data_IF_202307589088
#
_entry.id   IF_202307589088
#
_cell.length_a   1.000
_cell.length_b   1.000
_cell.length_c   1.000
_cell.angle_alpha   90.00
_cell.angle_beta   90.00
_cell.angle_gamma   90.00
#
_symmetry.space_group_name_H-M   'P 1'
#
loop_
_entity.id
_entity.type
_entity.pdbx_description
1 polymer ?
#
# COMPACT_ATOMS: atom_id res chain seq x y z
N UNK A 1 4.09 50.40 -16.40
CA UNK A 1 3.22 49.25 -16.06
C UNK A 1 2.94 48.07 -16.55
N UNK A 2 3.47 47.21 -16.11
CA UNK A 2 3.73 45.79 -16.84
C UNK A 2 2.77 45.36 -15.55
N UNK A 3 1.46 44.64 -15.83
CA UNK A 3 1.37 43.46 -15.25
C UNK A 3 1.69 42.32 -14.75
N UNK A 4 3.23 42.16 -14.62
CA UNK A 4 3.47 40.62 -13.86
C UNK A 4 2.41 39.85 -13.09
N UNK A 5 1.07 39.45 -13.86
CA UNK A 5 -0.11 38.31 -13.75
C UNK A 5 0.64 37.21 -12.39
N UNK A 6 0.00 37.40 -10.85
CA UNK A 6 0.82 36.44 -9.72
C UNK A 6 0.93 35.27 -10.74
N UNK A 7 1.70 34.78 -10.85
CA UNK A 7 2.16 33.23 -11.20
C UNK A 7 1.32 32.06 -9.59
N UNK A 8 0.37 31.91 -10.59
CA UNK A 8 -0.39 31.09 -9.06
C UNK A 8 0.78 30.30 -8.36
N UNK A 9 0.66 30.43 -7.39
CA UNK A 9 1.41 29.75 -5.89
C UNK A 9 1.37 28.89 -5.42
N UNK A 10 0.09 28.29 -6.48
CA UNK A 10 -0.29 26.70 -6.13
C UNK A 10 0.61 25.99 -6.64
N UNK A 11 0.22 24.88 -5.68
CA UNK A 11 1.31 23.42 -5.82
C UNK A 11 0.98 23.17 -7.26
N UNK A 12 2.25 23.02 -8.13
CA UNK A 12 2.58 22.43 -9.45
C UNK A 12 1.67 21.07 -9.78
N UNK A 13 0.85 21.00 -10.31
CA UNK A 13 0.31 19.82 -10.81
C UNK A 13 1.83 18.37 -10.94
N UNK A 14 1.40 17.11 -10.48
CA UNK A 14 1.95 16.44 -10.86
C UNK A 14 2.67 16.26 -12.26
N UNK A 15 3.53 15.85 -13.04
CA UNK A 15 3.58 15.36 -14.60
C UNK A 15 2.78 14.12 -14.50
N UNK A 16 2.27 14.15 -15.64
CA UNK A 16 1.43 12.91 -16.78
C UNK A 16 2.12 11.82 -16.00
N UNK A 17 3.22 11.48 -16.19
CA UNK A 17 3.41 9.93 -16.14
C UNK A 17 3.33 9.30 -14.38
N UNK A 18 3.40 10.74 -13.36
CA UNK A 18 3.62 10.72 -11.94
C UNK A 18 1.68 10.61 -11.64
N UNK A 19 0.98 11.21 -12.65
CA UNK A 19 -0.23 11.60 -12.07
C UNK A 19 -0.84 10.14 -12.68
N UNK A 20 -0.79 9.66 -13.98
CA UNK A 20 -0.87 7.94 -14.39
C UNK A 20 -0.72 6.87 -13.36
N UNK A 21 0.24 7.25 -12.45
CA UNK A 21 0.96 5.72 -11.50
C UNK A 21 0.11 5.96 -10.39
N UNK A 22 -0.49 6.66 -9.74
CA UNK A 22 -1.15 6.95 -8.94
C UNK A 22 -3.07 6.68 -8.91
N UNK A 23 -3.62 6.05 -8.26
CA UNK A 23 -5.22 5.17 -8.55
C UNK A 23 -5.93 6.85 -8.16
N UNK A 24 -6.82 6.21 -8.87
CA UNK A 24 -7.90 7.59 -8.74
C UNK A 24 -8.65 7.36 -7.42
N UNK A 25 -8.14 7.56 -6.24
CA UNK A 25 -8.73 7.27 -4.96
C UNK A 25 -10.28 7.92 -4.81
N UNK A 26 -10.64 9.16 -5.54
CA UNK A 26 -11.60 9.63 -5.58
C UNK A 26 -12.83 8.85 -6.07
N UNK A 27 -12.71 7.98 -6.98
CA UNK A 27 -13.41 7.62 -7.33
C UNK A 27 -14.07 6.37 -6.62
N UNK A 28 -13.17 5.84 -5.75
CA UNK A 28 -13.13 4.29 -4.61
C UNK A 28 -14.32 4.67 -3.75
N UNK A 29 -14.89 3.30 -3.29
CA UNK A 29 -15.43 3.37 -1.85
C UNK A 29 -17.02 2.20 -2.42
N UNK A 30 -17.68 2.35 -1.78
CA UNK A 30 -18.79 1.40 -1.26
C UNK A 30 -19.60 1.19 -3.01
N UNK A 31 -19.86 1.90 -4.13
CA UNK A 31 -20.51 2.04 -4.94
C UNK A 31 -19.68 1.38 -6.21
N UNK A 32 -18.15 1.11 -5.60
CA UNK A 32 -17.39 0.03 -6.51
C UNK A 32 -17.03 -1.27 -6.08
N UNK A 33 -18.11 -1.34 -5.05
CA UNK A 33 -18.27 -2.81 -4.60
C UNK A 33 -19.47 -3.49 -5.26
N UNK A 34 -19.05 -5.37 -5.22
CA UNK A 34 -20.64 -5.57 -5.87
C UNK A 34 -19.60 -6.48 -7.73
N UNK A 35 -18.89 -5.73 -7.96
CA UNK A 35 -18.05 -6.49 -9.27
C UNK A 35 -16.84 -7.26 -9.10
N UNK A 36 -16.44 -6.86 -8.07
CA UNK A 36 -14.83 -7.25 -7.77
C UNK A 36 -14.82 -8.66 -7.75
N UNK A 37 -15.73 -9.26 -7.63
CA UNK A 37 -15.49 -10.83 -7.76
C UNK A 37 -15.51 -11.31 -9.60
N UNK A 38 -14.38 -11.12 -9.90
CA UNK A 38 -13.83 -11.27 -10.68
C UNK A 38 -13.66 -12.79 -11.64
N UNK A 39 -13.25 -13.53 -10.54
CA UNK A 39 -13.06 -15.02 -10.39
C UNK A 39 -13.72 -15.85 -8.73
N UNK A 40 -15.14 -16.16 -10.01
CA UNK A 40 -15.92 -17.13 -8.94
C UNK A 40 -15.89 -18.51 -9.25
N UNK A 41 -14.47 -18.85 -10.31
CA UNK A 41 -14.03 -19.87 -10.84
C UNK A 41 -14.41 -20.94 -9.10
N UNK A 42 -14.84 -21.95 -8.86
CA UNK A 42 -15.58 -22.67 -7.51
C UNK A 42 -14.42 -22.60 -6.38
N UNK A 43 -13.51 -22.58 -6.33
CA UNK A 43 -12.85 -23.34 -5.34
C UNK A 43 -12.39 -22.34 -3.70
N UNK A 44 -13.01 -21.17 -4.30
CA UNK A 44 -12.89 -20.41 -2.57
C UNK A 44 -14.35 -20.38 -1.85
N UNK A 45 -15.33 -19.95 -3.05
CA UNK A 45 -16.91 -20.10 -2.57
C UNK A 45 -16.90 -21.62 -2.08
N UNK A 46 -16.91 -22.98 -2.64
CA UNK A 46 -16.72 -24.06 -2.18
C UNK A 46 -16.19 -24.42 -1.51
N UNK A 47 -14.91 -24.22 -1.05
CA UNK A 47 -14.24 -23.99 0.23
C UNK A 47 -14.74 -23.61 1.65
N UNK A 48 -15.32 -22.46 1.14
CA UNK A 48 -16.09 -21.41 1.88
C UNK A 48 -17.07 -22.43 2.38
N UNK A 49 -18.08 -22.95 1.93
CA UNK A 49 -19.33 -23.32 2.08
C UNK A 49 -19.19 -24.76 3.02
N UNK A 50 -18.22 -25.74 2.25
CA UNK A 50 -17.82 -26.59 3.02
C UNK A 50 -17.39 -26.72 4.41
N UNK A 51 -16.67 -25.58 4.88
CA UNK A 51 -16.35 -25.23 5.93
C UNK A 51 -17.52 -24.70 6.57
N UNK A 52 -18.39 -24.51 6.13
CA UNK A 52 -19.86 -23.88 6.63
C UNK A 52 -20.81 -25.28 6.84
N UNK A 53 -20.78 -26.31 6.24
CA UNK A 53 -21.73 -27.34 6.31
C UNK A 53 -22.93 -26.72 4.99
N UNK A 54 -22.79 -25.89 4.26
CA UNK A 54 -23.42 -25.35 3.65
C UNK A 54 -23.36 -25.88 2.07
N UNK A 55 -24.31 -25.89 1.08
CA UNK A 55 -24.60 -26.61 -0.27
C UNK A 55 -24.49 -25.08 -1.05
N UNK A 56 -23.99 -24.75 -2.55
CA UNK A 56 -23.81 -23.57 -3.20
C UNK A 56 -25.09 -23.26 -3.62
N UNK A 57 -26.13 -23.72 -4.09
CA UNK A 57 -27.53 -23.68 -4.88
C UNK A 57 -28.42 -22.45 -4.10
N UNK A 58 -28.22 -22.43 -3.09
CA UNK A 58 -29.30 -21.40 -1.82
C UNK A 58 -28.85 -20.29 -1.50
N UNK A 59 -27.60 -19.71 -1.40
CA UNK A 59 -27.16 -18.88 -0.43
C UNK A 59 -26.29 -17.35 -1.27
N UNK A 60 -27.38 -16.31 -0.90
CA UNK A 60 -27.01 -14.85 -1.47
C UNK A 60 -26.62 -14.39 -0.38
N UNK A 61 -27.06 -14.66 1.11
CA UNK A 61 -26.58 -14.24 2.41
C UNK A 61 -25.16 -14.96 3.22
N UNK A 62 -24.13 -14.67 3.48
CA UNK A 62 -23.15 -15.42 3.56
C UNK A 62 -22.31 -14.46 5.02
N UNK A 63 -22.05 -15.10 6.34
CA UNK A 63 -21.47 -14.48 7.03
C UNK A 63 -19.86 -14.03 6.88
N UNK A 64 -19.76 -12.66 7.14
CA UNK A 64 -18.03 -12.27 7.16
C UNK A 64 -17.70 -13.44 8.11
N UNK A 65 -16.39 -13.79 7.78
CA UNK A 65 -15.62 -14.64 8.44
C UNK A 65 -14.84 -14.13 9.79
N UNK A 66 -15.23 -12.75 9.90
CA UNK A 66 -14.55 -11.97 10.83
C UNK A 66 -15.12 -11.78 12.07
N UNK A 67 -16.47 -11.06 11.37
CA UNK A 67 -17.38 -10.25 12.32
C UNK A 67 -18.99 -11.19 12.46
N UNK A 68 -19.06 -12.27 11.24
CA UNK A 68 -19.90 -12.69 11.63
C UNK A 68 -21.43 -12.21 11.31
N UNK A 69 -21.26 -11.03 10.66
CA UNK A 69 -22.37 -10.41 9.96
C UNK A 69 -22.49 -11.07 8.84
N UNK A 70 -23.92 -10.87 8.52
CA UNK A 70 -24.65 -11.33 6.90
C UNK A 70 -25.09 -10.14 6.23
N UNK A 71 -24.57 -10.66 5.05
CA UNK A 71 -23.82 -10.10 4.09
C UNK A 71 -24.13 -10.36 2.84
N UNK A 72 -24.58 -9.77 1.77
CA UNK A 72 -24.74 -10.18 0.43
C UNK A 72 -23.22 -10.77 -0.08
N UNK A 73 -23.70 -12.06 -0.66
CA UNK A 73 -22.15 -12.71 -1.35
C UNK A 73 -21.23 -11.59 -2.21
N UNK A 74 -21.97 -10.37 -3.24
CA UNK A 74 -21.65 -9.13 -3.74
C UNK A 74 -20.62 -8.40 -2.44
N UNK A 75 -21.03 -8.45 -1.79
CA UNK A 75 -20.23 -7.89 -0.82
C UNK A 75 -19.46 -8.12 0.11
N UNK A 76 -18.56 -9.45 -0.11
CA UNK A 76 -18.09 -10.39 0.33
C UNK A 76 -16.77 -10.47 -0.30
N UNK A 77 -15.42 -10.28 0.05
CA UNK A 77 -14.12 -10.23 -0.52
C UNK A 77 -13.55 -11.44 -0.19
N UNK A 78 -13.57 -12.70 -1.09
CA UNK A 78 -12.37 -13.86 -1.30
C UNK A 78 -10.93 -13.36 -1.00
N UNK A 79 -10.48 -14.12 -0.07
CA UNK A 79 -9.09 -13.64 0.89
C UNK A 79 -8.59 -15.48 -0.11
N UNK A 80 -7.14 -15.58 -0.46
CA UNK A 80 -6.73 -16.30 -1.13
C UNK A 80 -6.84 -17.83 0.20
N UNK A 81 -7.10 -17.65 1.32
CA UNK A 81 -6.74 -18.39 2.35
C UNK A 81 -8.02 -19.48 2.41
N UNK A 82 -9.11 -18.91 1.65
CA UNK A 82 -10.90 -18.95 1.56
C UNK A 82 -11.86 -18.33 2.33
N UNK A 83 -11.47 -17.61 3.29
CA UNK A 83 -12.30 -16.88 4.20
C UNK A 83 -13.01 -15.57 3.26
N UNK A 84 -13.93 -14.89 3.60
CA UNK A 84 -14.91 -14.43 3.26
C UNK A 84 -15.14 -13.08 4.23
N UNK A 85 -14.71 -11.75 3.86
CA UNK A 85 -14.96 -10.77 4.10
C UNK A 85 -15.55 -9.61 3.63
N UNK A 86 -16.52 -9.02 5.18
CA UNK A 86 -17.20 -7.79 4.68
C UNK A 86 -16.41 -6.68 4.30
N UNK A 87 -16.57 -5.62 3.53
CA UNK A 87 -16.38 -4.18 3.34
C UNK A 87 -15.97 -3.69 4.56
N UNK A 88 -16.42 -4.01 5.69
CA UNK A 88 -16.12 -3.04 7.24
C UNK A 88 -15.16 -4.07 7.61
N UNK A 89 -14.71 -4.95 7.63
CA UNK A 89 -13.85 -5.76 7.88
C UNK A 89 -12.53 -5.39 7.00
N UNK A 90 -13.02 -5.47 5.81
CA UNK A 90 -11.78 -4.84 5.05
C UNK A 90 -11.14 -3.90 5.04
N UNK A 91 -11.37 -2.93 5.42
CA UNK A 91 -11.25 -1.41 6.25
C UNK A 91 -10.31 -1.35 6.98
N UNK A 92 -10.83 -2.16 8.62
CA UNK A 92 -10.15 -2.73 9.70
C UNK A 92 -9.07 -3.42 9.10
N UNK A 93 -8.88 -4.12 8.46
CA UNK A 93 -7.93 -4.88 7.53
C UNK A 93 -6.41 -3.87 7.35
N UNK A 94 -6.67 -2.70 6.86
CA UNK A 94 -6.13 -2.07 6.47
C UNK A 94 -5.66 -1.14 7.54
N UNK A 95 -6.51 -1.18 8.59
CA UNK A 95 -5.84 -0.42 9.86
C UNK A 95 -5.00 -0.71 10.11
N UNK A 96 -5.44 -2.06 10.54
CA UNK A 96 -4.43 -3.35 11.29
C UNK A 96 -3.07 -3.96 10.47
N UNK A 97 -2.71 -3.67 9.07
CA UNK A 97 -2.25 -3.48 8.17
C UNK A 97 -1.04 -1.91 8.95
N UNK A 98 -1.57 -1.36 9.15
CA UNK A 98 -0.53 0.14 9.76
C UNK A 98 -0.19 -0.35 11.19
N UNK A 99 -0.59 -0.75 12.07
CA UNK A 99 -0.49 -0.63 13.62
C UNK A 99 -0.02 -2.03 13.29
N UNK A 100 0.13 -2.93 12.37
CA UNK A 100 1.45 -4.07 12.73
C UNK A 100 2.42 -3.89 12.03
N UNK A 101 3.05 -2.82 11.09
CA UNK A 101 3.87 -1.76 10.44
C UNK A 101 4.79 -1.43 11.60
N UNK A 102 3.89 -0.39 12.39
CA UNK A 102 4.38 0.71 12.98
C UNK A 102 5.01 -0.32 14.65
N UNK A 103 4.41 -1.71 15.00
CA UNK A 103 4.35 -2.17 16.09
C UNK A 103 5.84 -3.51 15.64
N UNK A 104 6.51 -3.38 14.34
CA UNK A 104 7.13 -4.04 13.67
C UNK A 104 8.31 -3.83 13.05
N UNK A 105 8.70 -2.08 13.13
CA UNK A 105 9.12 -1.77 12.24
C UNK A 105 10.47 -1.82 11.98
N UNK A 106 11.29 -1.60 13.26
CA UNK A 106 12.61 -2.35 13.74
C UNK A 106 12.70 -3.44 12.51
N UNK A 107 12.33 -4.54 12.90
CA UNK A 107 11.77 -5.99 12.38
C UNK A 107 11.79 -6.23 10.62
N UNK A 108 10.79 -5.20 10.35
CA UNK A 108 10.93 -5.27 9.19
C UNK A 108 12.09 -4.64 7.87
N UNK A 109 11.92 -3.18 8.82
CA UNK A 109 13.34 -2.72 8.30
C UNK A 109 14.77 -3.57 7.94
N UNK A 110 15.09 -4.51 9.54
CA UNK A 110 16.13 -5.25 9.05
C UNK A 110 15.85 -6.26 8.23
N UNK A 111 14.61 -7.24 8.02
CA UNK A 111 14.33 -7.95 6.92
C UNK A 111 14.51 -7.49 5.27
N UNK A 112 14.32 -5.87 5.78
CA UNK A 112 14.05 -5.54 4.03
C UNK A 112 15.57 -5.39 3.27
N UNK A 113 16.00 -4.27 4.14
CA UNK A 113 17.85 -4.57 4.70
C UNK A 113 18.56 -5.74 3.91
N UNK A 114 18.13 -6.85 4.64
CA UNK A 114 18.99 -7.92 4.19
C UNK A 114 18.49 -8.27 2.85
N UNK A 115 17.10 -7.94 2.30
CA UNK A 115 16.18 -8.44 0.96
C UNK A 115 16.95 -7.84 0.06
N UNK A 116 17.91 -6.26 0.32
CA UNK A 116 18.17 -5.52 -0.49
C UNK A 116 19.71 -5.78 -0.69
N UNK A 117 20.32 -6.47 0.68
CA UNK A 117 21.55 -6.85 0.07
C UNK A 117 21.84 -7.84 -1.10
N UNK A 118 20.80 -9.49 -0.91
CA UNK A 118 20.51 -10.38 -1.71
C UNK A 118 20.50 -9.48 -3.39
N UNK A 119 19.62 -8.55 -3.73
CA UNK A 119 19.05 -8.05 -4.68
C UNK A 119 20.29 -7.48 -5.24
N UNK A 120 21.45 -6.63 -4.50
CA UNK A 120 22.78 -6.44 -4.56
C UNK A 120 23.58 -7.32 -5.17
N UNK A 121 23.64 -8.21 -4.25
CA UNK A 121 24.40 -9.58 -4.64
C UNK A 121 24.11 -9.70 -6.43
N UNK A 122 22.95 -10.21 -6.70
CA UNK A 122 22.49 -10.38 -7.89
C UNK A 122 23.13 -9.85 -8.94
N UNK A 123 22.76 -8.01 -8.66
CA UNK A 123 23.08 -7.33 -9.32
C UNK A 123 24.56 -7.26 -9.97
N UNK A 124 25.69 -7.71 -8.63
CA UNK A 124 27.13 -7.49 -8.89
C UNK A 124 27.89 -8.49 -9.23
N UNK A 125 27.18 -9.96 -8.95
CA UNK A 125 28.07 -11.28 -8.93
C UNK A 125 27.14 -11.97 -10.36
N UNK A 126 27.86 -12.17 -11.53
CA UNK A 126 27.71 -12.27 -13.08
C UNK A 126 28.62 -14.02 -12.70
N UNK A 127 28.83 -14.21 -11.77
CA UNK A 127 29.43 -15.68 -11.74
C UNK A 127 29.56 -16.69 -10.45
N UNK A 128 28.00 -16.29 -10.22
CA UNK A 128 27.12 -17.31 -9.49
C UNK A 128 26.83 -18.88 -9.92
N UNK A 129 27.07 -19.61 -9.58
CA UNK A 129 26.91 -21.33 -8.82
C UNK A 129 25.01 -21.06 -9.16
N UNK A 130 24.53 -22.33 -10.33
CA UNK A 130 23.10 -22.42 -9.80
C UNK A 130 22.38 -22.32 -8.05
N UNK A 131 22.99 -23.92 -7.50
CA UNK A 131 22.53 -23.68 -6.09
C UNK A 131 22.81 -22.60 -5.26
N UNK A 132 23.54 -21.65 -5.49
CA UNK A 132 24.10 -19.94 -4.76
C UNK A 132 22.81 -19.28 -5.01
N UNK A 133 22.66 -19.00 -6.57
CA UNK A 133 21.37 -18.36 -6.95
C UNK A 133 19.78 -19.34 -6.74
N UNK A 134 19.77 -20.37 -6.00
CA UNK A 134 18.70 -21.08 -5.63
C UNK A 134 18.40 -20.79 -4.17
N UNK A 135 19.80 -20.52 -3.26
CA UNK A 135 19.66 -20.14 -1.82
C UNK A 135 19.33 -19.20 -2.24
N UNK A 136 19.71 -18.11 -2.58
CA UNK A 136 19.50 -16.59 -1.97
C UNK A 136 18.07 -16.21 -2.76
N UNK A 137 17.35 -16.80 -3.76
CA UNK A 137 16.38 -16.70 -4.01
C UNK A 137 15.25 -17.06 -2.86
N UNK A 138 15.49 -18.34 -2.27
CA UNK A 138 14.93 -18.96 -1.10
C UNK A 138 14.62 -18.31 -0.17
N UNK A 139 15.84 -17.61 0.60
CA UNK A 139 16.10 -16.61 1.34
C UNK A 139 15.47 -15.48 1.04
N UNK A 140 15.68 -14.31 0.24
CA UNK A 140 14.76 -13.70 -0.27
C UNK A 140 13.10 -14.10 -0.59
N UNK A 141 12.70 -15.24 -1.08
CA UNK A 141 10.92 -15.33 -0.35
C UNK A 141 10.76 -15.65 0.80
N UNK A 142 11.78 -16.43 1.76
CA UNK A 142 11.50 -16.16 3.10
C UNK A 142 11.54 -14.82 3.59
N UNK A 143 12.20 -13.77 3.64
CA UNK A 143 12.09 -12.85 4.02
C UNK A 143 10.89 -12.14 3.50
N UNK A 144 10.67 -11.95 2.46
CA UNK A 144 9.56 -11.43 2.32
C UNK A 144 8.26 -11.92 2.65
N UNK A 145 7.83 -13.26 2.87
CA UNK A 145 7.17 -13.83 3.96
C UNK A 145 7.27 -12.98 5.18
N UNK A 146 8.26 -13.06 5.56
CA UNK A 146 8.34 -12.52 6.78
C UNK A 146 8.01 -10.89 7.09
N UNK A 147 8.34 -10.19 6.21
CA UNK A 147 7.83 -8.73 6.00
C UNK A 147 6.31 -8.82 5.91
N UNK A 148 5.62 -9.90 4.81
CA UNK A 148 4.07 -10.05 4.74
C UNK A 148 3.96 -10.14 6.40
N UNK A 149 4.15 -11.28 6.57
CA UNK A 149 3.27 -11.22 8.12
C UNK A 149 4.14 -10.27 9.05
N UNK A 150 4.91 -9.74 9.17
CA UNK A 150 5.14 -8.94 10.60
C UNK A 150 4.05 -7.32 9.98
N UNK A 151 4.04 -6.96 8.90
CA UNK A 151 3.08 -5.59 8.55
C UNK A 151 1.50 -6.25 8.55
N UNK A 152 1.04 -7.35 8.70
CA UNK A 152 -0.19 -7.63 8.97
C UNK A 152 -0.92 -8.12 7.41
N UNK A 153 0.06 -8.63 6.71
CA UNK A 153 -0.60 -8.58 4.99
C UNK A 153 -0.89 -10.42 4.95
N UNK A 154 -1.02 -10.96 5.57
CA UNK A 154 -1.25 -12.50 5.51
C UNK A 154 -2.23 -12.70 6.73
N UNK A 155 -3.51 -13.74 6.05
CA UNK A 155 -4.08 -14.39 6.90
C UNK A 155 -4.26 -16.12 6.51
N UNK A 156 -4.50 -16.77 7.41
CA UNK A 156 -4.06 -18.03 7.77
C UNK A 156 -2.87 -18.17 7.02
N UNK A 157 -1.19 -17.60 6.98
CA UNK A 157 -0.38 -18.09 6.17
C UNK A 157 -0.25 -17.32 5.02
N UNK A 158 -1.15 -17.28 4.07
CA UNK A 158 -1.14 -16.66 3.02
C UNK A 158 -1.20 -15.61 3.31
N UNK A 159 -0.66 -14.52 1.73
CA UNK A 159 -0.26 -13.34 1.35
C UNK A 159 -2.20 -12.87 1.15
N UNK A 160 -2.73 -11.78 1.97
CA UNK A 160 -4.22 -11.61 1.46
C UNK A 160 -4.88 -10.84 0.72
N UNK A 161 -3.97 -10.51 -0.60
CA UNK A 161 -3.75 -9.64 -1.69
C UNK A 161 -4.54 -8.60 -1.67
N UNK A 162 -5.07 -8.03 -0.40
CA UNK A 162 -5.71 -7.04 -0.30
C UNK A 162 -5.93 -5.66 -1.47
N UNK A 163 -4.45 -5.09 -2.22
CA UNK A 163 -4.27 -4.51 -3.35
C UNK A 163 -5.74 -4.87 -4.32
N UNK A 164 -6.14 -6.13 -4.51
CA UNK A 164 -7.47 -6.63 -5.55
C UNK A 164 -8.63 -5.90 -5.35
N UNK A 165 -8.78 -5.29 -3.85
CA UNK A 165 -10.25 -4.70 -3.25
C UNK A 165 -9.84 -3.24 -2.93
N UNK A 166 -8.71 -2.64 -3.50
CA UNK A 166 -8.45 -1.30 -3.69
C UNK A 166 -9.66 -0.12 -3.66
N UNK A 167 -10.68 -0.79 -4.76
CA UNK A 167 -11.48 0.11 -5.16
C UNK A 167 -13.23 0.00 -4.19
N UNK A 168 -13.00 -1.00 -3.75
CA UNK A 168 -13.68 -0.85 -2.39
C UNK A 168 -13.55 -0.39 -1.51
N UNK A 169 -12.75 0.24 -0.69
CA UNK A 169 -12.35 0.76 -0.06
C UNK A 169 -12.56 2.54 -0.40
N UNK A 170 -12.85 3.27 1.00
CA UNK A 170 -12.86 4.46 0.51
C UNK A 170 -11.69 5.36 0.56
N UNK A 171 -11.76 6.39 -0.04
CA UNK A 171 -10.57 7.04 -0.79
C UNK A 171 -9.26 6.76 0.37
N UNK A 172 -9.48 7.30 1.72
CA UNK A 172 -8.39 7.31 2.74
C UNK A 172 -7.71 5.86 2.95
N UNK A 173 -8.87 4.84 3.32
CA UNK A 173 -7.92 3.91 3.64
C UNK A 173 -7.31 3.08 1.83
N UNK A 174 -8.01 3.50 1.11
CA UNK A 174 -7.56 2.83 -0.42
C UNK A 174 -6.27 3.81 -0.88
N UNK A 175 -5.86 4.92 -0.26
CA UNK A 175 -4.54 5.46 -0.48
C UNK A 175 -3.64 5.04 0.14
N UNK A 176 -4.12 4.71 1.56
CA UNK A 176 -3.60 4.35 2.56
C UNK A 176 -3.13 2.87 2.42
N UNK A 177 -4.05 1.93 1.93
CA UNK A 177 -3.27 0.92 1.37
C UNK A 177 -2.18 0.57 0.34
N UNK A 178 -2.34 1.18 -0.85
CA UNK A 178 -1.48 1.46 -2.10
C UNK A 178 -0.11 2.16 -1.53
N UNK A 179 -0.15 3.14 -0.49
CA UNK A 179 1.14 3.79 0.34
C UNK A 179 1.88 2.76 0.74
N UNK A 180 1.31 1.56 2.02
CA UNK A 180 1.57 0.93 2.05
C UNK A 180 2.19 -0.02 1.70
N UNK A 181 1.55 -0.75 0.22
CA UNK A 181 1.41 -1.64 -0.52
C UNK A 181 3.03 -1.53 -1.50
N UNK A 182 3.46 -0.15 -1.88
CA UNK A 182 4.54 0.89 -2.01
C UNK A 182 5.62 0.47 -1.40
N UNK A 183 5.19 0.83 0.02
CA UNK A 183 6.69 0.91 0.97
C UNK A 183 6.97 0.01 1.38
N UNK A 184 6.10 -1.83 1.39
CA UNK A 184 6.78 -2.79 1.48
C UNK A 184 7.56 -3.25 -0.18
N UNK A 185 7.17 -2.75 -1.22
CA UNK A 185 7.69 -3.00 -2.52
C UNK A 185 9.01 -2.74 -2.57
N UNK A 186 8.98 -1.39 -2.61
CA UNK A 186 10.19 -0.05 -2.60
C UNK A 186 11.34 -0.77 -1.62
N UNK A 187 12.74 -0.63 -2.54
CA UNK A 187 14.14 -0.72 -2.05
C UNK A 187 13.78 -0.02 -0.90
N UNK A 188 14.15 0.00 0.37
CA UNK A 188 15.16 0.30 1.30
C UNK A 188 15.76 2.34 0.90
N UNK A 189 16.45 1.93 -0.37
CA UNK A 189 17.64 2.92 -0.53
C UNK A 189 16.74 3.99 -1.24
N UNK A 190 15.08 3.14 -1.81
CA UNK A 190 14.36 4.42 -3.01
C UNK A 190 13.50 5.30 -2.24
N UNK A 191 13.46 4.30 -0.62
CA UNK A 191 12.56 5.32 -0.15
C UNK A 191 12.25 6.86 0.13
N UNK A 192 11.75 7.56 0.52
CA UNK A 192 11.70 9.43 0.46
C UNK A 192 10.69 9.32 1.45
N UNK A 193 10.57 10.64 1.87
CA UNK A 193 9.89 11.36 2.70
C UNK A 193 9.33 12.69 2.28
N UNK A 194 8.32 13.30 2.52
CA UNK A 194 7.85 14.47 1.87
C UNK A 194 8.53 15.09 2.57
N UNK A 195 9.13 16.29 2.30
CA UNK A 195 9.87 17.48 2.39
C UNK A 195 9.22 18.41 3.55
N UNK A 196 7.57 18.74 3.18
CA UNK A 196 6.71 19.41 3.89
C UNK A 196 7.11 19.51 5.33
N UNK A 197 7.28 20.14 6.07
CA UNK A 197 7.66 20.23 7.63
C UNK A 197 6.11 19.16 8.73
N UNK A 198 5.28 19.30 8.36
CA UNK A 198 3.93 18.70 8.57
C UNK A 198 3.65 17.44 8.76
N UNK A 199 4.04 17.05 7.14
CA UNK A 199 3.56 15.79 6.31
C UNK A 199 4.37 14.72 6.50
N UNK A 200 5.76 14.74 5.99
CA UNK A 200 6.66 13.56 6.70
C UNK A 200 6.48 12.38 6.07
N UNK A 201 5.55 12.12 5.75
CA UNK A 201 4.89 10.68 4.87
C UNK A 201 5.79 10.08 3.44
N UNK A 202 5.62 9.11 3.84
CA UNK A 202 6.81 8.56 2.77
C UNK A 202 5.92 8.72 1.18
N UNK A 203 6.62 8.33 0.49
CA UNK A 203 6.60 9.12 -1.32
C UNK A 203 7.13 8.05 -2.04
N UNK A 204 5.71 7.16 -2.85
CA UNK A 204 6.42 6.20 -3.01
C UNK A 204 7.31 6.64 -4.73
N UNK A 205 8.25 5.28 -4.74
CA UNK A 205 9.01 5.63 -5.96
C UNK A 205 8.67 6.18 -7.38
N UNK A 206 7.34 6.05 -7.42
CA UNK A 206 6.63 6.32 -8.69
C UNK A 206 6.14 7.64 -9.19
N UNK A 207 5.98 8.33 -7.76
CA UNK A 207 5.99 9.42 -7.59
C UNK A 207 7.15 10.62 -7.42
N UNK A 208 8.25 9.96 -8.48
CA UNK A 208 9.37 10.65 -8.20
C UNK A 208 9.40 11.57 -9.92
N UNK A 209 9.90 12.91 -10.49
CA UNK A 209 9.91 12.52 -11.58
C UNK A 209 11.77 13.80 -11.56
N UNK A 210 11.94 14.34 -12.75
CA UNK A 210 12.41 15.14 -13.16
C UNK A 210 12.33 16.22 -13.29
N UNK A 211 12.59 18.03 -13.18
CA UNK A 211 12.03 18.61 -13.98
C UNK A 211 12.63 19.05 -15.20
N UNK A 212 12.07 19.49 -15.86
CA UNK A 212 12.42 20.26 -17.53
C UNK A 212 14.01 20.85 -17.50
N UNK A 213 14.98 20.06 -17.60
CA UNK A 213 16.45 20.89 -17.72
C UNK A 213 17.29 20.20 -16.86
N UNK A 214 16.24 19.18 -16.50
CA UNK A 214 17.91 17.91 -15.05
C UNK A 214 18.15 18.58 -14.18
N UNK A 215 17.75 19.85 -13.54
CA UNK A 215 17.99 20.44 -12.42
C UNK A 215 17.36 19.80 -10.77
N UNK A 216 17.40 18.67 -10.79
CA UNK A 216 17.02 17.42 -9.68
C UNK A 216 15.92 16.88 -9.85
N UNK A 217 15.92 16.06 -8.75
CA UNK A 217 14.87 15.10 -8.41
C UNK A 217 13.48 15.61 -7.53
N UNK A 218 12.30 15.86 -8.10
CA UNK A 218 11.05 16.31 -7.21
C UNK A 218 10.11 14.62 -6.80
N UNK A 219 9.72 15.15 -5.86
CA UNK A 219 8.39 13.92 -5.60
C UNK A 219 7.74 14.35 -5.42
N UNK A 220 5.83 13.90 -5.88
CA UNK A 220 4.89 14.24 -5.17
C UNK A 220 4.07 13.21 -4.10
N UNK A 221 3.88 13.98 -3.18
CA UNK A 221 2.98 13.33 -2.16
C UNK A 221 1.65 13.45 -2.16
N UNK A 222 1.51 11.86 -2.57
CA UNK A 222 -0.44 11.68 -2.32
C UNK A 222 -0.74 12.08 -0.95
N UNK A 223 -0.16 12.47 0.11
CA UNK A 223 -0.81 12.65 1.42
C UNK A 223 -1.40 14.39 1.20
N UNK A 224 -0.37 14.96 1.30
CA UNK A 224 -0.29 16.49 1.43
C UNK A 224 -0.78 17.27 -0.21
N UNK A 225 -1.14 16.60 -1.39
CA UNK A 225 -1.24 16.86 -2.50
C UNK A 225 0.38 18.05 -2.89
N UNK A 226 1.18 18.03 -1.91
CA UNK A 226 2.37 18.92 -2.56
C UNK A 226 3.83 18.37 -2.78
N UNK A 227 4.35 19.10 -3.89
CA UNK A 227 5.86 18.55 -4.47
C UNK A 227 6.92 18.78 -3.43
N UNK A 228 8.00 17.79 -3.43
CA UNK A 228 9.16 18.47 -2.51
C UNK A 228 10.13 17.81 -3.61
N UNK A 229 11.17 18.56 -3.00
CA UNK A 229 12.62 18.78 -4.26
C UNK A 229 13.60 17.36 -2.48
N UNK A 230 14.45 16.55 -3.14
CA UNK A 230 15.68 15.83 -2.47
C UNK A 230 16.13 16.61 -1.59
N UNK A 231 15.62 16.78 -0.22
CA UNK A 231 16.20 17.02 1.30
C UNK A 231 16.60 15.95 1.76
N UNK A 232 18.15 16.11 1.71
CA UNK A 232 18.89 14.58 3.01
C UNK A 232 18.45 14.58 3.72
N UNK A 233 17.15 14.30 4.47
CA UNK A 233 16.63 13.80 5.47
C UNK A 233 16.39 12.37 5.59
N UNK A 234 17.56 11.94 7.05
CA UNK A 234 17.96 10.64 7.46
C UNK A 234 16.21 9.74 7.33
N UNK A 235 15.94 9.12 6.94
CA UNK A 235 14.76 8.25 6.99
C UNK A 235 14.81 7.85 8.53
N UNK A 236 16.26 7.62 9.18
CA UNK A 236 15.90 6.95 10.10
C UNK A 236 15.79 7.18 11.43
N UNK A 237 15.54 8.49 11.11
CA UNK A 237 15.08 9.57 11.84
C UNK A 237 13.57 10.57 11.97
N UNK A 238 12.75 10.24 10.58
CA UNK A 238 12.05 10.79 10.05
C UNK A 238 10.79 9.82 9.64
N UNK A 239 10.82 8.41 9.95
CA UNK A 239 10.10 7.28 10.27
C UNK A 239 9.06 7.41 10.81
N UNK A 240 8.84 8.18 11.44
CA UNK A 240 8.17 8.25 12.74
C UNK A 240 6.59 8.17 12.18
N UNK A 241 6.12 8.61 10.65
CA UNK A 241 4.72 9.26 10.15
C UNK A 241 4.03 8.16 9.47
N UNK A 242 4.15 6.81 9.41
CA UNK A 242 3.95 6.00 8.80
C UNK A 242 2.30 5.78 8.66
N UNK A 243 1.03 5.42 7.97
CA UNK A 243 0.08 7.13 7.76
C UNK A 243 -0.42 7.17 8.52
N UNK A 244 0.01 8.21 9.39
CA UNK A 244 -0.53 8.92 10.28
C UNK A 244 -1.68 8.92 11.27
N UNK A 245 -1.51 8.40 12.06
CA UNK A 245 -2.55 8.57 13.71
C UNK A 245 -2.39 10.06 13.97
N UNK A 246 -3.55 10.33 13.85
CA UNK A 246 -3.85 11.86 14.25
C UNK A 246 -3.94 11.99 15.86
N UNK A 247 -2.58 12.52 16.31
CA UNK A 247 -2.25 13.22 17.28
C UNK A 247 -2.81 15.07 16.83
N UNK A 248 -4.06 15.34 17.81
CA UNK A 248 -4.45 16.39 17.14
C UNK A 248 -4.21 17.81 17.03
N UNK A 249 -3.89 18.89 16.54
CA UNK A 249 -4.70 20.04 16.08
C UNK A 249 -4.38 20.21 14.54
N UNK A 250 -5.56 21.45 14.29
CA UNK A 250 -5.17 21.27 12.96
C UNK A 250 -4.09 22.53 12.62
N UNK A 251 -3.37 22.17 11.73
CA UNK A 251 -2.83 23.49 11.21
C UNK A 251 -3.06 23.97 9.83
N UNK A 252 -3.60 25.26 10.33
CA UNK A 252 -4.68 26.37 9.72
C UNK A 252 -4.41 26.04 7.69
N UNK A 253 -5.44 25.84 7.18
CA UNK A 253 -5.46 26.28 5.99
C UNK A 253 -5.78 27.91 5.52
N UNK A 254 -4.69 29.04 5.32
CA UNK A 254 -4.99 30.12 4.68
C UNK A 254 -6.07 29.60 3.68
N UNK A 255 -7.31 30.32 4.21
CA UNK A 255 -8.27 30.64 3.13
C UNK A 255 -7.61 31.80 2.37
N UNK A 256 -7.76 31.31 1.09
CA UNK A 256 -8.40 32.28 -0.41
C UNK A 256 -7.93 31.40 -1.36
#
# INVERSE_FOLDING_TARGET
>A
MYFEGDADDGPLPPPKHVAEAIPPFHLHGERQCGDHRHDTSGSILERYLERQGKQASAVWNLACSNCRARTTLNQLHDLPCGDLICRGCLQVKVLSIKLGIDANHERIWQARTTMEGIEHCFRQNLRMTQSQKRALIQGYGQLRRRVLRLAGFTCCGKNMKLYRFMSCLSPKPSRDLWIITQWVRDPPSNQRVCGWPDCGAYVPICCTYLLPGGEGLRWHCVICQGNSMDCERDLRSAQTRFPYLPSGQPALTPSR
#
